data_IF_828670057360
#
_entry.id   IF_828670057360
#
_cell.length_a   1.000
_cell.length_b   1.000
_cell.length_c   1.000
_cell.angle_alpha   90.00
_cell.angle_beta   90.00
_cell.angle_gamma   90.00
#
_symmetry.space_group_name_H-M   'P 1'
#
loop_
_entity.id
_entity.type
_entity.pdbx_description
1 polymer ?
#
# COMPACT_ATOMS: atom_id res chain seq x y z
N UNK A 1 5.89 -4.12 -18.23
CA UNK A 1 7.51 -4.57 -18.25
C UNK A 1 7.58 -5.10 -17.20
N UNK A 2 7.25 -4.83 -15.46
CA UNK A 2 8.09 -5.22 -14.36
C UNK A 2 6.84 -6.19 -13.85
N UNK A 3 5.37 -6.05 -14.31
CA UNK A 3 4.65 -6.74 -13.35
C UNK A 3 4.24 -8.33 -13.65
N UNK A 4 3.47 -8.84 -12.57
CA UNK A 4 3.33 -10.13 -12.51
C UNK A 4 3.15 -10.85 -14.28
N UNK A 5 3.63 -12.46 -14.42
CA UNK A 5 3.59 -13.02 -15.38
C UNK A 5 4.64 -12.59 -16.47
N UNK A 6 5.68 -11.43 -16.55
CA UNK A 6 6.80 -11.20 -17.02
C UNK A 6 7.60 -11.79 -16.85
N UNK A 7 8.73 -11.76 -17.41
CA UNK A 7 10.39 -12.10 -17.29
C UNK A 7 11.18 -11.61 -16.29
N UNK A 8 10.89 -9.95 -16.33
CA UNK A 8 11.68 -9.14 -15.00
C UNK A 8 11.18 -9.12 -13.84
N UNK A 9 9.53 -9.97 -13.58
CA UNK A 9 8.90 -10.12 -12.55
C UNK A 9 9.73 -11.65 -12.11
N UNK A 10 9.66 -12.75 -12.75
CA UNK A 10 10.19 -13.84 -12.76
C UNK A 10 11.67 -13.68 -11.73
N UNK A 11 12.52 -13.30 -12.73
CA UNK A 11 13.79 -13.35 -12.48
C UNK A 11 13.98 -12.04 -11.00
N UNK A 12 12.86 -11.33 -10.52
CA UNK A 12 12.86 -10.79 -9.14
C UNK A 12 12.18 -11.17 -8.15
N UNK A 13 11.53 -12.41 -8.64
CA UNK A 13 11.11 -13.39 -7.58
C UNK A 13 11.71 -14.30 -7.38
N UNK A 14 13.20 -15.63 -8.17
CA UNK A 14 13.87 -16.25 -8.13
C UNK A 14 14.74 -15.70 -6.90
N UNK A 15 15.56 -14.33 -7.55
CA UNK A 15 16.19 -13.58 -6.26
C UNK A 15 15.67 -13.98 -5.11
N UNK A 16 14.80 -13.36 -4.59
CA UNK A 16 13.81 -13.21 -3.51
C UNK A 16 13.94 -14.80 -2.64
N UNK A 17 13.46 -15.73 -3.43
CA UNK A 17 13.50 -17.18 -2.81
C UNK A 17 14.63 -17.73 -2.24
N UNK A 18 16.18 -17.24 -3.08
CA UNK A 18 17.23 -18.02 -3.28
C UNK A 18 18.19 -16.88 -2.44
N UNK A 19 17.94 -15.83 -1.50
CA UNK A 19 19.05 -14.88 -0.92
C UNK A 19 18.26 -13.93 -0.37
N UNK A 20 18.75 -14.43 1.16
CA UNK A 20 17.76 -12.88 2.06
C UNK A 20 18.56 -11.45 2.01
N UNK A 21 20.13 -11.72 1.16
CA UNK A 21 20.42 -10.50 0.67
C UNK A 21 21.14 -10.02 -0.69
N UNK A 22 20.64 -9.21 -1.22
CA UNK A 22 21.46 -8.65 -2.66
C UNK A 22 23.08 -8.36 -2.86
N UNK A 23 23.59 -8.95 -3.43
CA UNK A 23 25.12 -8.35 -3.91
C UNK A 23 25.19 -7.21 -4.34
N UNK A 24 24.83 -7.03 -5.35
CA UNK A 24 24.90 -6.32 -6.68
C UNK A 24 23.54 -5.60 -6.45
N UNK A 25 23.86 -4.25 -7.74
CA UNK A 25 23.17 -3.14 -7.84
C UNK A 25 21.58 -3.98 -7.94
N UNK A 26 20.84 -3.00 -7.29
CA UNK A 26 18.93 -3.10 -7.04
C UNK A 26 18.71 -3.43 -8.47
N UNK A 27 18.21 -5.11 -9.08
CA UNK A 27 17.84 -5.16 -10.30
C UNK A 27 16.45 -4.30 -10.56
N UNK A 28 16.61 -4.46 -12.02
CA UNK A 28 16.01 -3.33 -12.65
C UNK A 28 14.30 -2.90 -12.61
N UNK A 29 13.50 -3.84 -11.65
CA UNK A 29 12.19 -3.73 -11.19
C UNK A 29 12.46 -4.04 -9.46
N UNK A 30 11.42 -3.03 -8.78
CA UNK A 30 11.45 -2.53 -7.21
C UNK A 30 9.91 -2.92 -7.03
N UNK A 31 9.44 -3.65 -6.36
CA UNK A 31 8.26 -4.04 -5.81
C UNK A 31 8.07 -3.38 -4.42
N UNK A 32 6.32 -3.19 -4.39
CA UNK A 32 6.02 -2.50 -2.95
C UNK A 32 4.50 -3.43 -2.93
N UNK A 33 4.42 -4.61 -1.83
CA UNK A 33 3.44 -5.34 -1.66
C UNK A 33 2.41 -4.65 -0.42
N UNK A 34 1.66 -4.36 -0.73
CA UNK A 34 0.65 -4.14 -0.15
C UNK A 34 -0.45 -5.06 0.71
N UNK A 35 -0.75 -5.45 2.15
CA UNK A 35 -1.28 -6.11 2.69
C UNK A 35 -2.70 -5.82 3.16
N UNK A 36 -4.43 -6.25 3.32
CA UNK A 36 -4.99 -5.77 3.62
C UNK A 36 -5.31 -5.92 5.42
N UNK A 37 -5.38 -4.74 6.38
CA UNK A 37 -5.48 -4.97 7.42
C UNK A 37 -6.42 -3.88 7.73
N UNK A 38 -7.28 -4.39 8.78
CA UNK A 38 -8.44 -3.81 9.62
C UNK A 38 -9.33 -3.18 8.54
N UNK A 39 -10.55 -2.81 8.78
CA UNK A 39 -11.52 -2.32 8.04
C UNK A 39 -11.76 -1.68 6.40
N UNK A 40 -12.90 -1.64 5.95
CA UNK A 40 -12.41 -1.52 4.50
C UNK A 40 -12.17 0.13 4.43
N UNK A 41 -12.26 0.98 4.76
CA UNK A 41 -12.19 2.17 5.17
C UNK A 41 -10.49 2.54 5.35
N UNK A 42 -10.18 1.82 6.24
CA UNK A 42 -8.30 1.80 6.58
C UNK A 42 -7.96 1.49 5.57
N UNK A 43 -8.52 0.19 4.92
CA UNK A 43 -7.69 -0.64 3.87
C UNK A 43 -7.84 -0.01 2.31
N UNK A 44 -8.34 0.92 2.36
CA UNK A 44 -8.93 2.06 0.95
C UNK A 44 -7.58 3.17 1.39
N UNK A 45 -7.41 3.50 2.63
CA UNK A 45 -6.85 4.70 2.72
C UNK A 45 -5.48 4.31 3.22
N UNK A 46 -4.93 2.97 3.42
CA UNK A 46 -3.65 2.75 3.18
C UNK A 46 -2.97 2.01 1.90
N UNK A 47 -4.18 1.50 1.23
CA UNK A 47 -3.64 1.25 -0.43
C UNK A 47 -2.97 2.40 -0.87
N UNK A 48 -3.79 3.70 -1.14
CA UNK A 48 -3.94 4.68 -1.72
C UNK A 48 -2.47 5.03 -1.32
N UNK A 49 -2.35 5.41 0.26
CA UNK A 49 -1.38 5.89 0.67
C UNK A 49 0.40 5.05 0.49
N UNK A 50 -0.14 3.74 0.02
CA UNK A 50 1.04 2.49 -0.58
C UNK A 50 1.48 2.79 -2.24
N UNK A 51 0.05 3.01 -2.32
CA UNK A 51 0.44 3.65 -3.73
C UNK A 51 0.83 4.57 -4.51
N UNK A 52 0.77 5.76 -3.40
CA UNK A 52 1.43 7.02 -3.67
C UNK A 52 3.03 6.61 -3.50
N UNK A 53 3.60 5.65 -2.08
CA UNK A 53 4.87 5.60 -2.03
C UNK A 53 5.39 5.31 -3.09
N UNK A 54 4.80 4.11 -4.05
CA UNK A 54 5.33 3.08 -4.94
C UNK A 54 5.36 4.62 -6.31
N UNK A 55 4.39 4.99 -6.14
CA UNK A 55 4.84 6.43 -7.06
C UNK A 55 5.91 7.12 -7.07
N UNK A 56 6.21 7.73 -5.74
CA UNK A 56 7.47 8.31 -5.03
C UNK A 56 8.90 7.60 -5.52
N UNK A 57 8.76 5.88 -4.92
CA UNK A 57 9.79 5.31 -4.74
C UNK A 57 10.32 4.62 -6.41
N UNK A 58 9.66 4.43 -7.48
CA UNK A 58 9.45 4.18 -8.55
C UNK A 58 9.55 2.47 -8.49
N UNK A 59 8.33 2.17 -7.71
CA UNK A 59 8.19 0.57 -7.48
C UNK A 59 7.21 -0.12 -8.24
N UNK A 60 6.76 -0.96 -8.51
CA UNK A 60 5.28 -1.86 -8.83
C UNK A 60 4.50 -2.34 -7.27
N UNK A 61 3.44 -1.16 -7.66
CA UNK A 61 2.62 -1.81 -6.49
C UNK A 61 1.65 -3.20 -6.38
N UNK A 62 2.04 -4.74 -5.70
CA UNK A 62 1.60 -5.62 -5.83
C UNK A 62 0.22 -5.55 -4.48
N UNK A 63 -0.80 -6.24 -4.73
CA UNK A 63 -1.86 -6.51 -3.50
C UNK A 63 -1.66 -8.11 -2.96
N UNK A 64 -1.98 -7.88 -2.01
CA UNK A 64 -2.40 -9.43 -1.53
C UNK A 64 -3.65 -9.73 -1.39
N UNK A 65 -4.17 -10.96 -2.40
CA UNK A 65 -5.01 -11.34 -2.92
C UNK A 65 -5.95 -12.24 -2.18
N UNK A 66 -5.48 -12.06 -1.37
CA UNK A 66 -5.92 -13.67 -0.40
C UNK A 66 -7.40 -13.24 0.31
N UNK A 67 -7.74 -11.91 -0.08
CA UNK A 67 -8.79 -11.48 0.94
C UNK A 67 -10.06 -10.71 -0.30
N UNK A 68 -10.96 -9.88 0.05
CA UNK A 68 -12.04 -9.92 -0.43
C UNK A 68 -11.78 -8.64 -1.47
N UNK A 69 -10.45 -8.31 -1.52
CA UNK A 69 -10.02 -6.85 -2.51
C UNK A 69 -10.44 -6.98 -3.63
N UNK A 70 -10.19 -8.52 -4.68
CA UNK A 70 -10.21 -8.37 -6.19
C UNK A 70 -11.97 -8.74 -5.88
N UNK A 71 -12.75 -9.10 -5.06
CA UNK A 71 -14.33 -8.77 -5.20
C UNK A 71 -14.61 -7.42 -5.19
N UNK A 72 -14.19 -6.83 -4.76
CA UNK A 72 -14.43 -5.27 -4.52
C UNK A 72 -14.25 -4.11 -5.16
N UNK A 73 -13.00 -4.36 -6.19
CA UNK A 73 -12.06 -3.14 -6.88
C UNK A 73 -12.32 -3.96 -8.22
N UNK A 74 -11.93 -3.61 -9.50
CA UNK A 74 -11.66 -3.85 -10.97
C UNK A 74 -9.80 -3.76 -10.61
N UNK A 75 -9.35 -4.16 -11.90
CA UNK A 75 -7.95 -3.93 -12.64
C UNK A 75 -7.91 -2.44 -12.52
N UNK A 76 -6.72 -1.89 -12.34
CA UNK A 76 -6.79 -0.08 -12.46
C UNK A 76 -5.97 0.02 -13.65
N UNK A 77 -4.70 -0.89 -13.97
CA UNK A 77 -3.79 -0.87 -14.85
C UNK A 77 -4.28 -1.40 -16.24
N UNK A 78 -3.83 -0.29 -17.13
CA UNK A 78 -4.43 -1.05 -18.66
C UNK A 78 -3.37 -1.96 -19.13
N UNK A 79 -3.78 -3.18 -19.33
CA UNK A 79 -3.45 -3.80 -20.20
C UNK A 79 -3.78 -5.10 -19.90
N UNK A 80 -3.78 -6.28 -21.38
CA UNK A 80 -4.11 -7.65 -20.73
C UNK A 80 -3.93 -8.47 -20.12
N UNK A 81 -1.96 -8.32 -20.01
CA UNK A 81 -1.19 -8.41 -19.06
C UNK A 81 -1.09 -8.19 -18.05
N UNK A 82 -1.45 -7.29 -17.77
CA UNK A 82 -0.87 -6.74 -16.41
C UNK A 82 -2.38 -6.96 -15.16
N UNK A 83 -1.60 -7.04 -14.07
CA UNK A 83 -2.53 -7.23 -13.04
C UNK A 83 -1.90 -7.12 -11.82
N UNK A 84 -2.37 -6.06 -10.96
CA UNK A 84 -2.42 -5.76 -9.30
C UNK A 84 -2.44 -6.46 -8.56
N UNK A 85 -2.75 -7.24 -8.75
CA UNK A 85 -2.32 -8.93 -7.47
C UNK A 85 -1.42 -9.55 -7.56
N UNK A 86 -1.00 -9.95 -6.39
CA UNK A 86 0.47 -10.46 -6.38
C UNK A 86 -0.31 -12.11 -6.45
N UNK A 87 0.77 -12.76 -7.72
CA UNK A 87 0.19 -14.00 -7.46
C UNK A 87 0.19 -15.23 -6.68
N UNK A 88 -0.25 -15.77 -6.16
CA UNK A 88 -0.67 -16.95 -5.43
C UNK A 88 0.42 -17.70 -5.08
N UNK A 89 0.90 -18.17 -5.79
CA UNK A 89 2.73 -18.62 -6.15
C UNK A 89 3.37 -17.75 -5.95
N UNK A 90 3.42 -16.84 -5.31
CA UNK A 90 4.78 -15.73 -5.10
C UNK A 90 5.17 -16.45 -3.90
N UNK A 91 7.22 -15.96 -3.59
CA UNK A 91 7.64 -17.06 -2.31
C UNK A 91 6.83 -16.36 -1.22
N UNK A 92 6.65 -14.75 -1.32
CA UNK A 92 6.28 -13.46 -0.14
C UNK A 92 4.80 -13.92 0.43
N UNK A 93 3.81 -14.60 -0.51
CA UNK A 93 2.61 -15.66 -0.16
C UNK A 93 2.29 -15.81 1.20
N UNK A 94 3.59 -17.15 1.56
CA UNK A 94 3.53 -18.19 2.30
C UNK A 94 4.21 -17.29 3.25
N UNK A 95 4.72 -15.98 3.43
CA UNK A 95 5.67 -15.26 4.65
C UNK A 95 4.71 -13.74 5.15
N UNK A 96 3.78 -13.77 3.94
CA UNK A 96 3.43 -12.10 4.72
C UNK A 96 2.51 -12.61 5.84
N UNK A 97 2.21 -13.65 6.75
CA UNK A 97 1.14 -13.88 7.69
C UNK A 97 2.29 -14.30 8.62
N UNK A 98 3.72 -13.86 8.42
CA UNK A 98 4.79 -14.07 9.98
C UNK A 98 4.89 -12.72 9.90
N UNK A 99 4.91 -12.34 9.09
CA UNK A 99 5.50 -10.77 9.28
C UNK A 99 4.75 -10.21 10.16
N UNK A 100 5.48 -9.83 11.35
CA UNK A 100 5.01 -9.28 12.49
C UNK A 100 6.26 -8.15 13.14
N UNK A 101 6.08 -7.17 14.14
CA UNK A 101 6.94 -6.46 14.87
C UNK A 101 8.26 -7.54 15.28
N UNK A 102 8.64 -8.59 15.66
CA UNK A 102 9.47 -9.84 15.92
C UNK A 102 10.59 -10.03 14.83
N UNK A 103 9.18 -10.52 13.91
CA UNK A 103 10.83 -10.78 12.70
C UNK A 103 11.60 -9.92 12.05
N UNK A 104 12.06 -11.16 11.62
CA UNK A 104 13.74 -10.67 11.80
C UNK A 104 14.04 -9.25 10.87
N UNK A 105 12.90 -9.69 9.37
CA UNK A 105 12.86 -8.37 8.46
C UNK A 105 12.17 -7.31 8.97
N UNK A 106 11.40 -7.45 9.89
CA UNK A 106 10.96 -6.29 9.93
C UNK A 106 11.61 -5.29 9.91
N UNK A 107 11.51 -3.92 9.75
CA UNK A 107 12.57 -2.90 9.25
C UNK A 107 12.94 -2.26 10.57
N UNK A 108 11.87 -1.80 11.73
CA UNK A 108 12.00 -1.11 12.68
C UNK A 108 12.68 -2.08 14.06
N UNK A 109 12.73 -3.53 14.01
CA UNK A 109 13.23 -4.59 14.49
C UNK A 109 14.29 -4.85 14.24
N UNK A 110 15.31 -4.54 12.98
CA UNK A 110 16.36 -4.29 12.42
C UNK A 110 17.21 -3.07 12.82
N UNK A 111 16.13 -1.79 12.70
CA UNK A 111 16.81 -0.80 13.00
C UNK A 111 17.29 -0.89 14.50
N UNK A 112 16.66 -1.56 15.82
CA UNK A 112 16.80 -1.75 16.95
C UNK A 112 17.69 -2.17 17.48
N UNK A 113 17.66 -3.30 16.97
CA UNK A 113 19.26 -4.48 16.87
C UNK A 113 20.23 -3.74 16.34
N UNK A 114 20.27 -2.40 15.49
CA UNK A 114 21.47 -2.50 14.34
C UNK A 114 21.67 -3.27 13.31
N UNK A 115 20.86 -3.81 13.25
CA UNK A 115 21.16 -5.16 11.62
C UNK A 115 21.27 -4.41 10.48
N UNK A 116 21.00 -3.19 10.62
CA UNK A 116 21.49 -2.55 8.76
C UNK A 116 22.67 -2.24 8.69
N UNK A 117 23.16 -2.69 8.18
CA UNK A 117 24.51 -2.42 7.48
C UNK A 117 24.86 -1.46 5.74
N UNK A 118 25.52 -0.67 5.54
CA UNK A 118 25.54 -0.20 4.13
C UNK A 118 26.11 -1.43 3.09
N UNK A 119 26.84 -2.46 3.71
CA UNK A 119 27.33 -3.33 2.64
C UNK A 119 26.62 -3.83 2.50
N UNK A 120 25.50 -4.90 3.29
CA UNK A 120 24.20 -6.03 2.56
C UNK A 120 23.15 -5.05 3.04
N UNK A 121 22.32 -5.27 1.72
CA UNK A 121 20.81 -5.34 1.20
C UNK A 121 20.18 -6.26 1.57
N UNK A 122 19.15 -6.50 2.41
CA UNK A 122 18.39 -7.46 2.44
C UNK A 122 17.49 -7.30 1.13
N UNK A 123 16.99 -8.77 0.55
CA UNK A 123 16.09 -9.05 -0.38
C UNK A 123 14.67 -8.22 -0.82
N UNK A 124 14.33 -8.42 0.99
CA UNK A 124 12.69 -7.74 1.33
C UNK A 124 12.88 -7.31 2.73
N UNK A 125 11.96 -6.14 2.52
CA UNK A 125 11.77 -5.95 4.30
C UNK A 125 10.45 -5.79 4.66
N UNK A 126 9.77 -6.28 6.04
CA UNK A 126 8.38 -5.37 6.54
C UNK A 126 8.31 -4.53 7.04
N UNK A 127 7.48 -3.35 6.59
CA UNK A 127 7.08 -2.57 6.94
C UNK A 127 6.38 -2.51 7.91
N UNK A 128 6.03 -1.87 9.01
CA UNK A 128 5.01 -2.03 9.74
C UNK A 128 4.72 -0.56 10.16
N UNK A 129 3.45 -0.04 9.66
CA UNK A 129 2.83 1.30 9.72
C UNK A 129 1.34 1.29 10.00
N UNK A 130 1.57 1.04 11.30
CA UNK A 130 0.13 1.19 11.98
C UNK A 130 0.10 1.99 13.19
N UNK A 131 -1.20 2.66 13.68
CA UNK A 131 -1.45 3.92 14.47
C UNK A 131 -0.73 3.36 16.22
N UNK A 132 -0.28 2.25 16.19
CA UNK A 132 0.49 2.14 17.65
C UNK A 132 2.19 1.39 17.35
N UNK A 133 2.52 2.49 15.49
CA UNK A 133 4.17 1.81 15.45
C UNK A 133 4.69 2.21 16.61
N UNK A 134 6.20 1.82 16.71
CA UNK A 134 6.85 2.57 17.72
C UNK A 134 8.09 3.32 16.43
N UNK A 135 8.91 4.02 18.07
CA UNK A 135 9.58 5.33 17.35
C UNK A 135 10.60 4.65 16.19
N UNK A 136 11.03 3.23 16.37
CA UNK A 136 11.88 2.70 15.37
C UNK A 136 10.96 1.80 13.77
N UNK A 137 9.78 2.20 14.06
CA UNK A 137 9.12 2.04 12.91
C UNK A 137 8.99 3.44 12.16
N UNK A 138 8.35 3.94 12.97
CA UNK A 138 8.36 5.48 12.07
C UNK A 138 9.66 6.19 11.80
N UNK A 139 11.04 5.46 11.89
CA UNK A 139 12.02 6.12 11.20
C UNK A 139 11.75 5.78 9.77
N UNK A 140 10.95 4.55 9.26
CA UNK A 140 10.33 4.86 7.78
C UNK A 140 10.36 6.50 7.29
N UNK A 141 9.74 7.82 7.89
CA UNK A 141 9.14 9.00 7.38
C UNK A 141 10.63 9.61 7.47
N UNK A 142 11.76 9.09 7.83
CA UNK A 142 12.89 10.04 7.81
C UNK A 142 13.85 10.22 6.53
N UNK A 143 13.94 10.96 6.23
CA UNK A 143 15.28 10.83 4.79
C UNK A 143 15.81 9.72 4.57
N UNK A 144 17.00 9.89 5.49
CA UNK A 144 18.47 8.70 5.78
C UNK A 144 17.64 7.70 5.63
N UNK A 145 16.46 7.51 6.29
CA UNK A 145 15.95 5.84 6.00
C UNK A 145 15.46 5.87 4.97
N UNK A 146 15.04 6.71 4.17
CA UNK A 146 14.00 6.55 2.80
C UNK A 146 15.67 5.91 1.93
N UNK A 147 16.72 6.25 2.15
CA UNK A 147 17.55 6.70 1.05
C UNK A 147 18.34 4.82 1.18
N UNK A 148 17.80 4.74 2.00
CA UNK A 148 18.64 3.01 2.47
C UNK A 148 17.46 2.11 1.81
N UNK A 149 16.31 2.61 2.13
CA UNK A 149 14.76 1.74 1.70
C UNK A 149 15.13 1.31 0.11
N UNK A 150 15.41 2.82 -0.55
CA UNK A 150 15.59 2.90 -2.35
C UNK A 150 16.30 1.54 -2.74
N UNK A 151 16.81 1.32 -2.03
CA UNK A 151 17.60 -0.04 -2.34
C UNK A 151 17.25 -1.33 -2.33
N UNK A 152 16.35 -1.62 -1.33
CA UNK A 152 15.88 -2.81 -0.93
C UNK A 152 14.96 -3.33 -2.05
N UNK A 153 14.66 -4.38 -2.75
CA UNK A 153 13.62 -4.63 -4.24
C UNK A 153 12.41 -4.88 -3.88
N UNK A 154 12.31 -5.75 -2.28
CA UNK A 154 10.74 -6.21 -1.85
C UNK A 154 10.68 -5.32 -0.80
N UNK A 155 9.46 -4.48 -0.81
CA UNK A 155 8.75 -3.85 0.22
C UNK A 155 7.52 -4.80 0.56
N UNK A 156 7.42 -5.03 1.89
CA UNK A 156 5.76 -5.80 2.37
C UNK A 156 5.38 -4.37 3.28
N UNK A 157 4.42 -3.82 3.46
CA UNK A 157 3.67 -2.90 4.37
C UNK A 157 2.54 -3.54 4.61
N UNK A 158 2.24 -3.40 5.85
CA UNK A 158 1.30 -3.58 6.63
C UNK A 158 0.52 -2.06 7.16
N UNK A 159 -0.29 -1.71 7.05
CA UNK A 159 -0.80 -0.25 7.19
C UNK A 159 -2.23 -0.56 7.79
N UNK A 160 -2.46 0.27 9.05
CA UNK A 160 -4.51 0.63 8.90
C UNK A 160 -4.37 2.25 8.60
N UNK A 161 -3.20 3.24 8.46
CA UNK A 161 -3.51 4.71 8.23
C UNK A 161 -3.50 5.18 6.88
N UNK A 162 -4.13 6.45 6.75
CA UNK A 162 -3.79 7.39 5.54
C UNK A 162 -2.26 8.02 5.78
N UNK A 163 -0.94 7.62 5.43
CA UNK A 163 -0.06 8.09 5.97
C UNK A 163 0.72 9.07 4.58
N UNK A 164 -0.23 9.39 4.20
CA UNK A 164 0.55 10.81 2.50
C UNK A 164 0.74 11.69 3.18
N UNK A 165 0.07 12.35 4.49
CA UNK A 165 0.97 13.69 4.36
C UNK A 165 2.40 13.56 5.25
N UNK A 166 2.30 12.78 5.70
CA UNK A 166 3.95 12.22 6.59
C UNK A 166 5.08 12.11 5.19
N UNK A 167 4.57 11.74 4.44
CA UNK A 167 5.55 11.74 3.20
C UNK A 167 5.73 12.92 2.69
N UNK A 168 4.80 14.36 2.84
CA UNK A 168 5.07 14.94 1.81
C UNK A 168 6.20 16.30 2.76
N UNK A 169 6.41 15.47 4.02
CA UNK A 169 7.90 15.81 4.69
C UNK A 169 8.98 15.69 4.54
N UNK A 170 9.07 14.47 3.75
CA UNK A 170 10.25 14.42 3.49
C UNK A 170 11.08 15.00 1.94
N UNK A 171 12.15 15.39 2.30
CA UNK A 171 12.42 16.93 1.55
C UNK A 171 12.79 15.94 0.36
N UNK A 172 13.45 15.10 -0.08
CA UNK A 172 13.85 14.09 -1.11
C UNK A 172 12.37 13.99 -1.64
N UNK A 173 11.81 13.58 -1.53
CA UNK A 173 10.09 13.66 -2.36
C UNK A 173 9.76 15.10 -2.80
N UNK A 174 10.06 15.99 -2.21
CA UNK A 174 9.24 17.19 -2.52
C UNK A 174 9.44 17.52 -4.02
N UNK A 175 10.59 17.49 -4.68
CA UNK A 175 10.55 17.83 -6.23
C UNK A 175 9.65 16.74 -6.79
N UNK A 176 9.34 15.92 -6.34
CA UNK A 176 8.54 15.20 -7.62
C UNK A 176 7.07 15.24 -6.95
N UNK A 177 6.60 15.68 -5.91
CA UNK A 177 5.38 16.11 -5.07
C UNK A 177 4.84 17.31 -5.88
N UNK A 178 5.60 17.95 -5.68
CA UNK A 178 4.80 19.71 -6.28
C UNK A 178 4.81 19.50 -7.83
N UNK A 179 5.38 18.30 -8.58
CA UNK A 179 4.78 18.19 -9.92
C UNK A 179 3.59 17.34 -9.97
N UNK A 180 3.85 16.20 -9.42
CA UNK A 180 2.48 15.34 -9.90
C UNK A 180 1.71 16.12 -9.09
N UNK A 181 1.51 16.97 -8.14
CA UNK A 181 0.09 17.50 -7.24
C UNK A 181 0.67 19.16 -6.78
N UNK A 182 0.25 19.42 -7.54
CA UNK A 182 0.80 21.24 -7.67
C UNK A 182 -0.46 21.79 -6.54
N UNK A 183 -1.66 20.95 -6.85
CA UNK A 183 -2.70 21.68 -5.45
C UNK A 183 -2.34 19.99 -4.30
N UNK A 184 -2.07 20.01 -3.32
CA UNK A 184 -1.67 19.06 -2.40
C UNK A 184 -2.61 18.70 -1.77
N UNK A 185 -3.42 19.45 -1.79
CA UNK A 185 -5.11 18.90 -0.98
C UNK A 185 -5.90 17.85 -1.72
N UNK A 186 -5.41 17.52 -3.40
CA UNK A 186 -5.93 16.24 -3.72
C UNK A 186 -5.68 15.17 -3.91
N UNK A 187 -4.61 15.17 -3.81
CA UNK A 187 -4.16 13.65 -4.06
C UNK A 187 -4.55 12.26 -3.65
N UNK A 188 -5.55 12.16 -2.68
CA UNK A 188 -6.30 10.92 -2.43
C UNK A 188 -7.33 11.15 -3.77
N UNK A 189 -7.75 12.48 -3.79
CA UNK A 189 -9.11 12.75 -4.53
C UNK A 189 -8.46 12.28 -6.27
N UNK A 190 -7.48 12.12 -7.33
CA UNK A 190 -6.90 11.74 -8.15
C UNK A 190 -6.91 10.81 -8.17
N UNK A 191 -6.15 9.61 -6.84
CA UNK A 191 -5.30 8.25 -6.88
C UNK A 191 -6.27 7.53 -6.43
N UNK A 192 -7.69 7.87 -5.77
CA UNK A 192 -8.47 7.03 -5.49
C UNK A 192 -9.89 6.73 -6.62
N UNK A 193 -9.40 7.66 -7.66
CA UNK A 193 -10.43 7.67 -8.49
C UNK A 193 -9.88 7.30 -9.80
N UNK A 194 -8.55 7.13 -9.94
CA UNK A 194 -7.55 5.86 -11.01
C UNK A 194 -7.45 4.87 -10.27
N UNK A 195 -7.49 4.40 -8.87
CA UNK A 195 -6.96 2.52 -8.41
C UNK A 195 -8.60 2.44 -8.47
N UNK A 196 -9.98 3.18 -7.32
CA UNK A 196 -10.73 2.36 -7.06
C UNK A 196 -12.06 2.57 -8.27
N UNK A 197 -11.68 1.02 -8.69
CA UNK A 197 -13.53 0.83 -9.55
C UNK A 197 -14.10 0.13 -9.38
N UNK A 198 -15.11 0.01 -8.55
CA UNK A 198 -15.99 -1.08 -7.86
C UNK A 198 -16.60 -1.94 -8.83
N UNK A 199 -16.50 -3.40 -8.43
CA UNK A 199 -16.53 -4.48 -9.63
C UNK A 199 -18.38 -4.68 -9.75
N UNK A 200 -18.83 -5.36 -10.95
CA UNK A 200 -20.34 -4.93 -11.55
C UNK A 200 -21.15 -5.25 -10.42
N UNK A 201 -20.57 -6.20 -9.72
CA UNK A 201 -21.78 -6.16 -8.36
C UNK A 201 -21.70 -5.31 -7.22
N UNK A 202 -20.64 -4.72 -6.72
CA UNK A 202 -20.67 -3.13 -5.99
C UNK A 202 -21.49 -2.32 -6.75
N UNK A 203 -20.96 -2.07 -8.06
CA UNK A 203 -21.53 -1.02 -8.89
C UNK A 203 -22.80 -0.96 -8.77
N UNK A 204 -23.72 -2.29 -9.07
CA UNK A 204 -24.86 -2.63 -9.18
C UNK A 204 -25.74 -2.02 -7.80
N UNK A 205 -25.21 -2.64 -6.93
CA UNK A 205 -26.02 -2.21 -5.45
C UNK A 205 -25.95 -0.33 -5.56
N UNK A 206 -25.10 0.48 -5.73
CA UNK A 206 -24.69 1.90 -5.95
C UNK A 206 -25.87 2.27 -6.96
N UNK A 207 -25.88 1.67 -8.09
CA UNK A 207 -26.17 2.40 -9.36
C UNK A 207 -28.30 2.30 -9.29
N UNK A 208 -28.74 0.80 -8.63
CA UNK A 208 -29.55 0.73 -8.34
C UNK A 208 -30.42 1.56 -7.26
N UNK A 209 -29.84 1.30 -5.62
CA UNK A 209 -29.85 2.53 -4.79
C UNK A 209 -30.22 4.15 -5.14
N UNK A 210 -29.48 4.56 -5.84
CA UNK A 210 -29.34 5.75 -6.69
C UNK A 210 -30.46 6.20 -7.27
N UNK A 211 -30.52 5.55 -8.50
CA UNK A 211 -31.41 5.22 -9.19
C UNK A 211 -32.71 5.46 -8.45
N UNK A 212 -33.03 4.12 -7.34
CA UNK A 212 -35.00 4.02 -6.86
C UNK A 212 -35.11 5.52 -6.27
N UNK A 213 -33.93 5.75 -5.23
CA UNK A 213 -34.26 6.68 -4.32
C UNK A 213 -33.36 8.46 -4.31
N UNK A 214 -32.75 8.34 -5.33
CA UNK A 214 -31.84 9.58 -5.29
C UNK A 214 -31.85 10.38 -6.25
N UNK A 215 -31.99 9.71 -7.89
CA UNK A 215 -32.18 10.21 -9.15
C UNK A 215 -33.11 11.36 -9.60
N UNK A 216 -33.67 11.63 -8.97
CA UNK A 216 -35.05 12.71 -8.89
C UNK A 216 -35.00 13.36 -8.08
N UNK A 217 -34.40 13.72 -7.04
CA UNK A 217 -33.76 15.09 -6.20
C UNK A 217 -33.00 16.18 -6.83
N UNK A 218 -33.86 17.36 -6.43
CA UNK A 218 -33.00 18.38 -7.10
C UNK A 218 -31.62 18.43 -6.49
N UNK A 219 -31.51 18.44 -5.26
CA UNK A 219 -30.26 18.25 -4.21
C UNK A 219 -30.42 17.10 -3.61
N UNK A 220 -29.05 16.89 -3.17
CA UNK A 220 -29.02 15.53 -1.86
C UNK A 220 -28.02 15.73 -0.79
N UNK A 221 -28.22 15.36 0.05
CA UNK A 221 -27.41 15.32 1.16
C UNK A 221 -27.12 14.21 1.54
N UNK A 222 -25.71 13.98 1.66
CA UNK A 222 -24.92 12.70 2.23
C UNK A 222 -24.62 13.54 3.84
N UNK A 223 -25.56 11.92 4.58
CA UNK A 223 -25.07 12.11 5.66
C UNK A 223 -23.90 10.75 6.83
N UNK A 224 -23.05 10.85 6.47
CA UNK A 224 -22.25 9.99 7.09
C UNK A 224 -22.13 9.63 8.57
N UNK A 225 -22.99 8.95 9.39
CA UNK A 225 -22.92 8.56 10.58
C UNK A 225 -21.81 7.35 11.43
N UNK A 226 -20.59 8.04 12.45
CA UNK A 226 -20.16 7.11 13.37
C UNK A 226 -20.45 7.22 14.35
N UNK A 227 -20.32 6.49 15.47
CA UNK A 227 -20.25 6.48 16.87
C UNK A 227 -19.73 5.79 17.48
N UNK A 228 -18.38 6.46 18.02
CA UNK A 228 -17.47 5.25 18.77
C UNK A 228 -18.10 5.39 20.36
N UNK A 229 -18.97 4.34 20.70
CA UNK A 229 -18.77 4.48 22.10
C UNK A 229 -19.35 2.88 22.72
N UNK A 230 -19.23 2.92 23.74
CA UNK A 230 -19.50 1.71 24.66
C UNK A 230 -20.40 1.62 26.06
N UNK A 231 -21.92 1.45 25.93
CA UNK A 231 -22.38 0.15 25.04
C UNK A 231 -22.49 1.22 23.53
N UNK A 232 -22.88 0.36 22.78
CA UNK A 232 -23.27 0.73 21.24
C UNK A 232 -24.70 1.49 21.55
N UNK A 233 -24.91 2.23 20.83
CA UNK A 233 -26.28 3.29 21.24
C UNK A 233 -26.78 4.44 20.57
N UNK A 234 -27.64 4.72 19.95
CA UNK A 234 -28.30 6.13 19.55
C UNK A 234 -28.30 6.97 21.09
N UNK A 235 -27.39 7.77 20.93
CA UNK A 235 -27.43 9.52 21.89
C UNK A 235 -28.79 9.83 21.65
N UNK A 236 -29.68 10.06 22.76
CA UNK A 236 -30.04 11.57 22.33
C UNK A 236 -29.33 12.62 22.81
N UNK A 237 -29.99 13.58 21.86
CA UNK A 237 -29.46 15.14 22.23
C UNK A 237 -30.35 15.74 23.29
#
# INVERSE_FOLDING_TARGET
RCGPGTDAYKRATEQLGHSDHVRSSVGECRYVVWTPMFGLGNRILSMVSVFFYALLTERVMLLDQRNDIADLFCEPFPGTNTSWLLPLDSPLTDQIDSFNREHSHCYGTMLKNHAINSTTTPSHLYLDIFHDSRDHDKMFFCEKNQAFLKNVPWLVVKSNLYYLPSLWLIPSFQTKLIKLFPQKDTVFHHLSQYLLHPTNQVWGMVTRSYNAYLARADERLGIQVRVFSTPAGYFQH
#
